data_IF_148677756862
#
_entry.id   IF_148677756862
#
_cell.length_a   1.000
_cell.length_b   1.000
_cell.length_c   1.000
_cell.angle_alpha   90.00
_cell.angle_beta   90.00
_cell.angle_gamma   90.00
#
_symmetry.space_group_name_H-M   'P 1'
#
loop_
_entity.id
_entity.type
_entity.pdbx_description
1 polymer ?
#
# COMPACT_ATOMS: atom_id res chain seq x y z
N UNK A 1 -10.48 3.01 22.35
CA UNK A 1 -10.98 1.92 22.96
C UNK A 1 -9.86 0.99 22.82
N UNK A 2 -9.35 0.24 23.43
CA UNK A 2 -8.20 -1.15 23.38
C UNK A 2 -8.83 -2.17 22.80
N UNK A 3 -8.33 -2.91 22.23
CA UNK A 3 -8.99 -4.12 21.37
C UNK A 3 -7.90 -5.12 21.45
N UNK A 4 -7.88 -6.66 20.98
CA UNK A 4 -6.98 -7.42 20.87
C UNK A 4 -6.81 -7.80 19.69
N UNK A 5 -5.77 -8.31 19.38
CA UNK A 5 -5.20 -8.47 17.85
C UNK A 5 -4.14 -9.34 18.01
N UNK A 6 -3.85 -10.10 17.13
CA UNK A 6 -2.74 -11.04 16.69
C UNK A 6 -1.88 -10.31 15.99
N UNK A 7 -0.34 -10.46 16.82
CA UNK A 7 0.83 -9.80 15.64
C UNK A 7 1.13 -10.73 14.60
N UNK A 8 1.43 -10.81 13.46
CA UNK A 8 2.54 -11.32 12.72
C UNK A 8 3.99 -10.13 12.34
N UNK A 9 4.99 -10.81 12.43
CA UNK A 9 6.23 -10.19 12.32
C UNK A 9 6.59 -9.94 11.67
N UNK A 10 6.77 -8.82 11.15
CA UNK A 10 7.32 -8.60 8.86
C UNK A 10 8.93 -8.26 9.38
N UNK A 11 9.66 -8.92 8.46
CA UNK A 11 11.38 -8.64 8.59
C UNK A 11 11.28 -8.15 7.17
N UNK A 12 12.32 -6.87 6.78
CA UNK A 12 12.43 -6.29 5.97
C UNK A 12 13.99 -6.23 5.86
N UNK A 13 14.30 -7.27 4.84
CA UNK A 13 15.52 -7.61 4.40
C UNK A 13 16.29 -6.85 3.00
N UNK A 14 16.97 -6.08 3.76
CA UNK A 14 17.46 -5.46 2.89
C UNK A 14 18.95 -4.65 2.71
N UNK A 15 19.78 -4.84 1.82
CA UNK A 15 21.55 -3.99 1.83
C UNK A 15 21.15 -2.60 2.33
N UNK A 16 22.34 -2.02 2.28
CA UNK A 16 22.57 -0.94 2.96
C UNK A 16 21.70 0.59 1.98
N UNK A 17 21.94 0.33 1.08
CA UNK A 17 21.76 1.34 0.28
C UNK A 17 20.44 1.49 -0.46
N UNK A 18 19.43 0.89 0.52
CA UNK A 18 18.32 1.39 -0.13
C UNK A 18 17.49 1.06 1.56
N UNK A 19 18.19 2.37 2.00
CA UNK A 19 17.39 2.92 3.03
C UNK A 19 16.47 3.68 3.10
N UNK A 20 15.75 4.37 2.09
CA UNK A 20 14.88 5.23 1.71
C UNK A 20 13.42 4.01 1.74
N UNK A 21 13.43 3.19 0.63
CA UNK A 21 12.73 2.17 0.79
C UNK A 21 12.17 1.36 2.44
N UNK A 22 13.55 1.02 2.78
CA UNK A 22 13.06 0.58 4.69
C UNK A 22 11.94 1.46 5.25
N UNK A 23 12.57 2.72 4.99
CA UNK A 23 11.43 3.29 5.67
C UNK A 23 9.98 3.84 5.15
N UNK A 24 9.61 3.74 4.08
CA UNK A 24 8.33 2.76 3.06
C UNK A 24 8.03 2.14 3.09
N UNK A 25 8.57 0.85 3.49
CA UNK A 25 8.07 -0.28 3.97
C UNK A 25 7.50 -0.14 5.50
N UNK A 26 8.22 0.39 6.57
CA UNK A 26 7.72 0.70 7.57
C UNK A 26 6.40 1.90 7.47
N UNK A 27 6.67 2.48 6.55
CA UNK A 27 5.32 3.61 6.75
C UNK A 27 4.13 2.76 6.18
N UNK A 28 4.25 1.70 5.08
CA UNK A 28 2.83 1.18 4.54
C UNK A 28 2.63 0.08 5.47
N UNK A 29 3.52 -0.48 6.68
CA UNK A 29 3.08 -1.30 7.23
C UNK A 29 2.19 -0.53 8.60
N UNK A 30 2.28 0.57 8.89
CA UNK A 30 2.26 1.72 9.80
C UNK A 30 0.87 2.24 9.26
N UNK A 31 0.68 2.69 7.82
CA UNK A 31 -0.53 2.87 7.23
C UNK A 31 -1.83 1.57 7.30
N UNK A 32 -1.11 0.79 6.96
CA UNK A 32 -2.00 -0.84 6.67
C UNK A 32 -2.75 -1.10 8.31
N UNK A 33 -2.12 -0.69 9.31
CA UNK A 33 -2.11 -1.01 10.82
C UNK A 33 -3.30 0.07 11.51
N UNK A 34 -3.29 0.98 10.84
CA UNK A 34 -3.83 2.25 11.05
C UNK A 34 -5.61 2.00 10.82
N UNK A 35 -5.25 1.29 9.65
CA UNK A 35 -6.55 0.89 8.65
C UNK A 35 -7.37 0.07 9.05
N UNK A 36 -6.78 -1.34 9.20
CA UNK A 36 -6.86 -2.51 9.00
C UNK A 36 -6.76 -3.29 10.78
N UNK A 37 -6.47 -2.93 11.36
CA UNK A 37 -5.89 -3.48 12.94
C UNK A 37 -7.05 -3.67 13.66
N UNK A 38 -8.05 -2.78 13.47
CA UNK A 38 -9.20 -3.06 14.54
C UNK A 38 -9.89 -4.06 14.37
N UNK A 39 -10.52 -4.17 12.44
CA UNK A 39 -11.41 -5.00 11.80
C UNK A 39 -11.13 -5.91 11.94
N UNK A 40 -9.80 -5.93 11.55
CA UNK A 40 -9.25 -7.66 11.03
C UNK A 40 -8.53 -8.35 12.41
N UNK A 41 -8.79 -7.79 13.56
CA UNK A 41 -7.80 -8.24 14.95
C UNK A 41 -6.60 -8.68 14.10
N UNK A 42 -5.58 -7.88 13.35
CA UNK A 42 -4.34 -8.41 12.88
C UNK A 42 -3.40 -6.96 13.20
N UNK A 43 -1.87 -7.12 13.91
CA UNK A 43 -1.06 -6.01 13.45
C UNK A 43 -0.18 -6.38 12.92
N UNK A 44 0.58 -6.00 11.65
CA UNK A 44 1.78 -6.25 11.26
C UNK A 44 2.96 -5.48 11.42
N UNK A 45 3.88 -5.95 12.63
CA UNK A 45 5.19 -5.90 13.38
C UNK A 45 6.22 -5.70 12.64
N UNK A 46 6.90 -4.64 11.90
CA UNK A 46 7.98 -4.07 11.10
C UNK A 46 9.36 -4.45 12.12
N UNK A 47 9.35 -5.74 11.78
CA UNK A 47 11.04 -6.38 12.51
C UNK A 47 12.37 -5.98 11.32
N UNK A 48 13.36 -5.56 12.12
CA UNK A 48 14.75 -5.37 11.28
C UNK A 48 15.64 -5.22 12.28
N UNK A 49 17.43 -5.87 11.96
CA UNK A 49 18.38 -5.67 12.20
C UNK A 49 18.94 -4.26 13.30
N UNK A 50 18.59 -2.67 13.10
CA UNK A 50 18.92 -1.75 13.73
C UNK A 50 17.85 -1.98 14.66
N UNK A 51 16.43 -2.38 14.87
CA UNK A 51 14.96 -2.19 16.14
C UNK A 51 15.32 -3.49 16.72
N UNK A 52 15.96 -4.49 16.39
CA UNK A 52 15.96 -5.42 17.39
C UNK A 52 17.20 -6.11 17.72
N UNK A 53 18.64 -5.27 17.76
CA UNK A 53 19.52 -5.69 18.24
C UNK A 53 19.73 -4.95 19.56
N UNK A 54 19.27 -6.08 20.83
CA UNK A 54 19.39 -5.81 21.67
C UNK A 54 21.42 -6.39 21.93
N UNK A 55 21.85 -5.36 22.67
CA UNK A 55 23.55 -5.79 22.78
C UNK A 55 23.51 -7.35 23.78
N UNK A 56 23.93 -8.71 22.80
CA UNK A 56 24.05 -9.23 23.67
C UNK A 56 25.53 -10.30 23.68
N UNK A 57 26.09 -10.83 24.86
CA UNK A 57 27.78 -10.97 24.17
C UNK A 57 27.77 -12.70 23.83
N UNK A 58 28.30 -12.96 22.68
CA UNK A 58 28.80 -14.30 22.91
C UNK A 58 28.67 -15.39 21.81
N UNK A 59 28.49 -14.48 20.62
CA UNK A 59 28.56 -15.19 19.28
C UNK A 59 28.77 -13.52 18.58
N UNK A 60 29.18 -14.43 17.18
CA UNK A 60 29.15 -12.98 15.74
C UNK A 60 27.51 -12.19 16.01
N UNK A 61 27.42 -11.17 15.86
CA UNK A 61 26.17 -10.29 16.09
C UNK A 61 24.97 -11.07 15.59
N UNK A 62 25.44 -11.38 13.96
CA UNK A 62 24.14 -11.66 13.51
C UNK A 62 23.84 -13.29 13.26
N UNK A 63 24.62 -14.19 13.83
CA UNK A 63 24.25 -15.38 14.41
C UNK A 63 23.38 -15.56 15.18
N UNK A 64 23.43 -14.93 16.31
CA UNK A 64 22.46 -14.93 17.31
C UNK A 64 21.33 -14.60 16.84
N UNK A 65 21.16 -13.26 16.55
CA UNK A 65 20.00 -12.36 15.99
C UNK A 65 19.34 -13.31 14.41
N UNK A 66 19.65 -13.87 13.83
CA UNK A 66 19.36 -14.53 12.74
C UNK A 66 18.94 -15.76 12.77
N UNK A 67 19.23 -16.69 14.24
CA UNK A 67 18.10 -17.55 14.45
C UNK A 67 16.88 -17.27 15.02
N UNK A 68 16.99 -16.28 15.99
CA UNK A 68 15.68 -15.55 16.46
C UNK A 68 14.66 -15.14 16.26
N UNK A 69 15.10 -14.10 15.12
CA UNK A 69 14.27 -12.86 14.41
C UNK A 69 13.94 -14.00 12.96
N UNK A 70 14.89 -14.57 12.23
CA UNK A 70 14.06 -15.81 11.13
C UNK A 70 13.02 -16.80 11.66
N UNK A 71 13.41 -17.13 12.75
CA UNK A 71 12.20 -18.32 13.07
C UNK A 71 10.67 -17.61 13.48
N UNK A 72 10.81 -16.47 14.36
CA UNK A 72 9.18 -15.56 14.05
C UNK A 72 9.15 -14.99 12.89
N UNK A 73 9.84 -14.72 12.29
CA UNK A 73 9.18 -13.83 11.08
C UNK A 73 8.23 -14.80 10.15
N UNK A 74 6.71 -13.79 10.25
CA UNK A 74 6.09 -14.22 9.33
C UNK A 74 5.76 -14.06 8.16
N UNK A 75 6.05 -12.87 7.89
CA UNK A 75 6.22 -12.29 6.26
C UNK A 75 7.59 -11.67 6.23
N UNK A 76 8.32 -12.19 4.89
CA UNK A 76 9.39 -11.36 4.69
C UNK A 76 9.30 -10.38 3.41
N UNK A 77 9.87 -9.25 4.31
CA UNK A 77 9.72 -8.21 2.52
C UNK A 77 11.27 -7.48 2.19
N UNK A 78 11.81 -8.47 0.88
CA UNK A 78 13.05 -7.97 0.82
C UNK A 78 12.88 -7.00 -0.56
N UNK A 79 14.18 -6.10 -0.54
CA UNK A 79 14.24 -5.06 -0.88
C UNK A 79 15.60 -5.05 -1.76
N UNK A 80 16.10 -4.73 -2.80
CA UNK A 80 17.51 -4.96 -3.27
C UNK A 80 17.79 -3.50 -4.57
N UNK A 81 18.66 -3.39 -4.40
CA UNK A 81 18.81 -2.37 -5.76
C UNK A 81 20.17 -2.23 -6.59
N UNK A 82 21.59 -1.77 -5.92
CA UNK A 82 22.59 -1.88 -6.37
C UNK A 82 23.76 -3.09 -5.84
N UNK A 83 23.14 -3.19 -4.78
CA UNK A 83 24.14 -3.78 -3.37
C UNK A 83 23.15 -4.87 -3.10
N UNK A 84 23.82 -6.44 -3.62
CA UNK A 84 23.69 -7.84 -2.81
C UNK A 84 23.65 -7.84 -1.35
N UNK A 85 24.77 -7.24 -0.64
CA UNK A 85 25.17 -7.08 0.50
C UNK A 85 26.74 -7.89 0.86
N UNK A 86 26.93 -8.57 2.09
CA UNK A 86 28.39 -8.58 2.57
C UNK A 86 27.79 -10.54 2.33
N UNK A 87 29.09 -11.19 1.78
CA UNK A 87 28.72 -12.49 2.01
C UNK A 87 29.01 -13.40 2.91
N UNK A 88 27.81 -14.45 3.04
CA UNK A 88 27.71 -14.82 4.60
C UNK A 88 28.74 -16.16 3.93
N UNK A 89 29.18 -17.26 5.17
CA UNK A 89 29.92 -18.70 4.88
C UNK A 89 29.29 -19.32 3.70
N UNK A 90 28.21 -19.05 3.68
CA UNK A 90 27.27 -20.19 2.71
C UNK A 90 26.35 -19.55 1.45
N UNK A 91 26.13 -18.00 1.61
CA UNK A 91 25.34 -17.18 0.92
C UNK A 91 25.87 -16.01 0.45
N UNK A 92 25.67 -15.52 -1.03
CA UNK A 92 26.09 -14.39 -1.40
C UNK A 92 25.69 -13.24 -0.78
N UNK A 93 24.83 -13.45 0.13
CA UNK A 93 25.01 -12.20 1.23
C UNK A 93 23.55 -12.56 2.29
N UNK A 94 24.18 -11.92 3.37
CA UNK A 94 23.73 -12.29 4.82
C UNK A 94 21.79 -12.22 4.59
N UNK A 95 21.47 -11.11 3.86
CA UNK A 95 20.13 -10.62 2.61
C UNK A 95 19.51 -11.52 2.05
N UNK A 96 20.21 -12.63 1.31
CA UNK A 96 19.81 -13.71 0.54
C UNK A 96 19.94 -14.78 1.24
N UNK A 97 20.68 -14.79 3.01
CA UNK A 97 20.56 -16.15 3.28
C UNK A 97 19.29 -16.07 4.28
N UNK A 98 18.96 -15.01 5.13
CA UNK A 98 17.97 -14.35 5.52
C UNK A 98 16.72 -15.10 4.25
N UNK A 99 16.34 -14.39 3.24
CA UNK A 99 15.53 -14.74 2.50
C UNK A 99 15.50 -16.65 2.21
N UNK A 100 16.04 -17.23 1.63
CA UNK A 100 16.15 -18.32 1.59
C UNK A 100 16.18 -19.34 2.65
N UNK A 101 16.24 -18.87 3.78
CA UNK A 101 16.21 -19.91 5.15
C UNK A 101 14.54 -19.46 5.30
N UNK A 102 14.01 -18.09 4.96
CA UNK A 102 12.87 -17.79 5.48
C UNK A 102 11.81 -18.69 4.34
N UNK A 103 12.16 -19.02 2.85
CA UNK A 103 11.67 -19.56 2.01
C UNK A 103 11.07 -20.95 2.04
N UNK A 104 12.92 -21.80 2.63
CA UNK A 104 12.35 -22.79 3.31
C UNK A 104 11.58 -23.37 4.13
N UNK A 105 10.99 -22.48 5.10
CA UNK A 105 9.89 -22.09 5.80
C UNK A 105 8.82 -22.55 5.27
N UNK A 106 8.28 -22.44 4.07
CA UNK A 106 7.10 -21.96 3.33
C UNK A 106 6.29 -21.41 3.82
N UNK A 107 6.85 -19.72 4.23
CA UNK A 107 6.19 -18.63 4.75
C UNK A 107 6.44 -18.04 3.56
N UNK A 108 5.43 -16.97 3.47
CA UNK A 108 5.26 -15.88 2.49
C UNK A 108 6.97 -14.93 2.56
N UNK A 109 7.03 -14.55 1.12
CA UNK A 109 8.45 -13.67 0.71
C UNK A 109 7.94 -12.68 -0.31
N UNK A 110 8.03 -11.74 -0.17
CA UNK A 110 7.79 -10.15 -1.34
C UNK A 110 8.90 -10.27 -2.06
N UNK A 111 9.43 -9.68 -3.14
CA UNK A 111 10.90 -9.28 -3.41
C UNK A 111 10.76 -8.12 -4.46
N UNK A 112 11.50 -6.88 -4.33
CA UNK A 112 11.32 -5.80 -5.26
C UNK A 112 12.57 -5.29 -5.49
N UNK A 113 12.92 -5.43 -6.65
CA UNK A 113 14.25 -4.72 -7.22
C UNK A 113 14.14 -3.55 -7.49
N UNK A 114 14.75 -2.50 -7.45
CA UNK A 114 14.85 -1.17 -7.74
C UNK A 114 15.42 -0.85 -9.05
N UNK A 115 14.41 -0.72 -10.34
CA UNK A 115 15.09 -0.22 -11.86
C UNK A 115 15.63 1.26 -11.74
N UNK A 116 15.90 2.22 -10.60
CA UNK A 116 16.38 3.28 -10.85
C UNK A 116 17.83 3.88 -11.71
N UNK A 117 17.85 4.38 -12.53
CA UNK A 117 19.02 5.03 -13.22
C UNK A 117 20.18 5.08 -11.82
N UNK A 118 21.67 4.72 -12.53
CA UNK A 118 22.59 4.83 -11.47
C UNK A 118 23.91 4.93 -12.49
N UNK A 119 24.52 6.29 -11.50
CA UNK A 119 25.68 6.38 -12.43
C UNK A 119 26.83 5.33 -11.93
N UNK A 120 27.85 4.14 -13.12
CA UNK A 120 28.21 3.67 -12.97
C UNK A 120 29.55 3.75 -12.51
N UNK A 121 29.93 4.71 -12.10
CA UNK A 121 31.18 5.38 -11.49
C UNK A 121 30.65 4.82 -10.13
N UNK A 122 29.80 5.02 -9.75
CA UNK A 122 29.33 5.08 -8.30
C UNK A 122 28.68 3.81 -7.77
N UNK A 123 29.20 2.53 -8.57
CA UNK A 123 28.20 1.09 -8.37
C UNK A 123 29.82 0.16 -8.77
N UNK A 124 29.57 -0.84 -7.17
CA UNK A 124 30.36 -1.69 -7.31
C UNK A 124 29.40 -2.74 -8.48
N UNK A 125 30.48 -3.41 -9.55
CA UNK A 125 29.85 -3.73 -10.60
C UNK A 125 29.95 -5.49 -10.04
N UNK A 126 30.75 -6.00 -9.64
CA UNK A 126 30.33 -6.84 -9.03
C UNK A 126 29.43 -7.36 -7.91
N UNK A 127 29.18 -6.42 -7.53
CA UNK A 127 27.78 -6.29 -6.15
C UNK A 127 26.48 -6.46 -7.30
N UNK A 128 26.80 -5.15 -8.49
CA UNK A 128 25.46 -5.16 -9.48
C UNK A 128 25.51 -6.58 -10.19
N UNK A 129 26.82 -7.08 -10.55
CA UNK A 129 26.45 -8.29 -11.54
C UNK A 129 25.61 -9.28 -10.26
N UNK A 130 26.12 -9.67 -8.94
CA UNK A 130 25.39 -10.21 -8.00
C UNK A 130 24.12 -10.06 -7.76
N UNK A 131 23.41 -9.13 -7.86
CA UNK A 131 21.94 -8.68 -7.75
C UNK A 131 20.97 -9.07 -9.07
N UNK A 132 22.14 -8.92 -10.44
CA UNK A 132 21.52 -9.46 -11.61
C UNK A 132 21.10 -10.92 -11.91
N UNK A 133 22.27 -11.38 -11.21
CA UNK A 133 22.46 -13.18 -11.12
C UNK A 133 21.47 -13.51 -10.07
N UNK A 134 21.12 -13.08 -8.65
CA UNK A 134 20.23 -13.46 -7.84
C UNK A 134 18.90 -12.89 -8.68
N UNK A 135 18.55 -11.84 -9.19
CA UNK A 135 17.16 -11.64 -9.96
C UNK A 135 16.65 -12.70 -10.72
N UNK A 136 17.99 -13.19 -11.57
CA UNK A 136 17.83 -14.27 -12.26
C UNK A 136 17.28 -15.46 -11.74
N UNK A 137 18.13 -15.73 -10.81
CA UNK A 137 17.55 -16.76 -10.24
C UNK A 137 16.47 -17.17 -9.53
N UNK A 138 15.84 -15.67 -8.91
CA UNK A 138 14.65 -16.05 -8.31
C UNK A 138 13.71 -15.98 -9.28
N UNK A 139 13.76 -15.15 -10.38
CA UNK A 139 12.83 -15.23 -11.57
C UNK A 139 12.30 -16.98 -12.09
N UNK A 140 13.17 -17.90 -11.93
CA UNK A 140 12.90 -19.09 -12.01
C UNK A 140 12.44 -20.11 -10.99
N UNK A 141 12.06 -19.17 -9.72
CA UNK A 141 11.85 -19.84 -8.61
C UNK A 141 10.56 -19.36 -8.05
N UNK A 142 9.84 -17.88 -8.54
CA UNK A 142 9.36 -17.30 -8.11
C UNK A 142 8.72 -15.65 -8.84
N UNK A 143 7.88 -15.41 -8.19
CA UNK A 143 7.56 -13.61 -8.91
C UNK A 143 8.51 -12.54 -7.98
N UNK A 144 9.24 -11.59 -8.63
CA UNK A 144 9.32 -10.44 -8.14
C UNK A 144 9.08 -9.40 -8.65
N UNK A 145 8.66 -8.10 -8.06
CA UNK A 145 8.33 -7.04 -8.51
C UNK A 145 9.70 -5.98 -8.70
N UNK A 146 9.38 -5.44 -9.53
CA UNK A 146 10.44 -4.42 -10.41
C UNK A 146 9.78 -2.72 -9.74
N UNK A 147 10.61 -1.56 -9.41
CA UNK A 147 9.99 -0.70 -9.20
C UNK A 147 11.09 0.45 -9.79
N UNK A 148 10.82 1.68 -10.57
CA UNK A 148 11.12 3.00 -11.01
C UNK A 148 11.70 4.35 -9.88
N UNK A 149 11.11 4.26 -9.41
CA UNK A 149 10.23 5.35 -8.29
C UNK A 149 10.17 4.99 -6.49
N UNK A 150 10.03 5.59 -5.86
CA UNK A 150 10.12 5.07 -4.27
C UNK A 150 8.25 5.38 -4.48
N UNK A 151 7.96 6.79 -5.27
CA UNK A 151 6.21 6.23 -4.99
C UNK A 151 5.75 5.10 -6.06
N UNK A 152 6.21 4.31 -6.70
CA UNK A 152 5.38 3.61 -7.65
C UNK A 152 5.79 1.95 -6.75
N UNK A 153 6.90 2.32 -5.91
CA UNK A 153 7.31 1.30 -4.50
C UNK A 153 6.04 1.05 -3.43
N UNK A 154 5.98 2.30 -3.19
CA UNK A 154 5.19 2.56 -1.86
C UNK A 154 3.58 1.84 -2.46
N UNK A 155 3.13 2.29 -3.96
CA UNK A 155 2.33 1.88 -4.03
C UNK A 155 1.83 0.38 -4.12
N UNK A 156 2.97 -0.05 -5.13
CA UNK A 156 3.00 -1.62 -5.10
C UNK A 156 2.66 -2.10 -3.65
N UNK A 157 3.59 -1.79 -2.97
CA UNK A 157 4.05 -2.31 -1.62
C UNK A 157 2.60 -2.62 -0.83
N UNK A 158 2.19 -1.20 -1.00
CA UNK A 158 0.30 -1.50 -0.33
C UNK A 158 -0.35 -2.22 -0.67
N UNK A 159 -0.52 -2.20 -2.44
CA UNK A 159 -1.78 -3.07 -2.57
C UNK A 159 -0.92 -4.81 -2.57
N UNK A 160 0.03 -4.79 -2.83
CA UNK A 160 0.71 -6.43 -2.55
C UNK A 160 0.78 -6.88 -1.32
N UNK A 161 0.79 -5.94 -0.41
CA UNK A 161 0.76 -6.33 1.08
C UNK A 161 -0.78 -6.49 1.42
N UNK A 162 -1.88 -6.12 0.76
CA UNK A 162 -3.52 -5.89 1.04
C UNK A 162 -3.77 -7.32 0.49
N UNK A 163 -3.17 -7.73 -0.69
CA UNK A 163 -3.54 -9.12 -1.82
C UNK A 163 -3.08 -10.22 -0.19
N UNK A 164 -1.50 -9.90 -0.35
CA UNK A 164 -1.27 -10.94 0.60
C UNK A 164 -2.01 -11.23 2.04
N UNK A 165 -2.30 -10.22 2.42
CA UNK A 165 -3.23 -10.55 4.17
C UNK A 165 -4.50 -11.41 3.60
N UNK A 166 -4.96 -10.72 2.72
CA UNK A 166 -6.53 -11.00 2.38
C UNK A 166 -6.00 -13.01 1.86
N UNK A 167 -5.06 -13.36 1.16
CA UNK A 167 -5.39 -14.65 0.60
C UNK A 167 -4.49 -15.70 1.17
N UNK A 168 -3.25 -15.08 1.88
CA UNK A 168 -2.45 -15.98 2.30
C UNK A 168 -2.97 -16.52 3.86
N UNK A 169 -2.77 -18.11 3.72
CA UNK A 169 -3.83 -18.59 4.89
C UNK A 169 -3.14 -18.29 6.60
N UNK A 170 -1.67 -18.17 6.04
CA UNK A 170 -1.22 -17.58 7.37
C UNK A 170 -1.77 -16.54 8.03
N UNK A 171 -3.01 -15.76 7.35
CA UNK A 171 -3.38 -14.34 8.25
C UNK A 171 -5.09 -14.72 8.19
N UNK A 172 -5.65 -15.75 7.93
CA UNK A 172 -6.93 -16.66 8.20
C UNK A 172 -6.73 -16.44 9.37
N UNK A 173 -7.43 -15.34 10.33
CA UNK A 173 -8.10 -16.19 11.98
C UNK A 173 -9.19 -16.97 11.94
N UNK A 174 -8.70 -17.76 12.84
CA UNK A 174 -10.05 -19.41 12.90
C UNK A 174 -11.72 -18.48 13.26
N UNK A 175 -12.03 -17.87 14.01
CA UNK A 175 -12.85 -17.25 14.06
C UNK A 175 -13.42 -16.27 13.09
N UNK A 176 -13.15 -16.34 11.72
CA UNK A 176 -13.03 -15.92 10.43
C UNK A 176 -14.30 -17.03 9.64
N UNK A 177 -14.11 -18.78 10.09
CA UNK A 177 -14.27 -19.69 9.60
C UNK A 177 -16.13 -20.05 9.45
N UNK A 178 -16.57 -18.42 10.15
CA UNK A 178 -18.54 -18.69 10.45
C UNK A 178 -18.91 -17.90 9.29
N UNK A 179 -18.11 -17.57 8.02
CA UNK A 179 -19.07 -16.56 7.11
C UNK A 179 -18.23 -16.98 5.52
N UNK A 180 -18.45 -18.43 5.32
CA UNK A 180 -18.38 -18.73 3.82
C UNK A 180 -19.22 -17.71 2.94
N UNK A 181 -18.37 -16.35 2.87
CA UNK A 181 -19.19 -15.73 1.57
C UNK A 181 -17.54 -15.62 0.90
N UNK A 182 -17.55 -15.68 -0.59
CA UNK A 182 -16.53 -15.34 -1.29
C UNK A 182 -16.34 -14.18 -1.35
N UNK A 183 -15.35 -13.55 -0.39
CA UNK A 183 -14.99 -12.02 -0.47
C UNK A 183 -14.11 -11.52 -1.99
N UNK A 184 -14.85 -11.42 -3.10
CA UNK A 184 -14.76 -10.67 -3.80
C UNK A 184 -13.84 -9.31 -3.44
N UNK A 185 -12.87 -9.11 -4.25
CA UNK A 185 -12.21 -7.52 -3.55
C UNK A 185 -13.33 -6.70 -2.62
N UNK A 186 -13.20 -6.75 -1.67
CA UNK A 186 -13.79 -5.08 -0.85
C UNK A 186 -12.76 -4.44 -0.62
N UNK A 187 -12.20 -3.87 -1.85
CA UNK A 187 -11.84 -2.33 -1.93
C UNK A 187 -12.98 -1.63 -1.31
N UNK A 188 -13.35 -1.71 0.12
CA UNK A 188 -14.38 -0.96 0.14
C UNK A 188 -14.92 -0.07 -0.27
N UNK A 189 -15.93 0.11 -1.71
CA UNK A 189 -16.29 1.92 -2.16
C UNK A 189 -16.70 1.99 -0.75
N UNK A 190 -16.32 3.30 0.13
CA UNK A 190 -16.49 4.50 0.40
C UNK A 190 -17.90 3.77 0.44
N UNK A 191 -19.02 4.12 1.92
CA UNK A 191 -19.94 3.88 1.60
C UNK A 191 -20.87 5.27 1.28
N UNK A 192 -20.78 5.97 0.19
CA UNK A 192 -21.21 6.73 -0.64
C UNK A 192 -22.89 6.64 -0.68
N UNK A 193 -23.14 8.31 -0.42
CA UNK A 193 -24.27 8.49 -0.93
C UNK A 193 -24.95 7.85 -2.43
N UNK A 194 -26.26 7.63 -2.70
CA UNK A 194 -26.40 7.38 -3.65
C UNK A 194 -25.99 9.26 -4.63
N UNK A 195 -26.58 9.97 -4.42
CA UNK A 195 -26.36 11.55 -4.69
C UNK A 195 -23.70 11.71 -5.40
N UNK A 196 -23.38 11.39 -3.91
CA UNK A 196 -22.26 10.81 -4.09
C UNK A 196 -21.63 9.90 -5.51
N UNK A 197 -22.10 8.46 -5.61
CA UNK A 197 -22.17 7.70 -6.43
C UNK A 197 -22.18 8.45 -7.77
N UNK A 198 -23.41 9.18 -7.87
CA UNK A 198 -23.71 9.55 -9.40
C UNK A 198 -22.66 11.16 -9.33
N UNK A 199 -22.65 12.03 -8.89
CA UNK A 199 -21.49 12.60 -8.79
C UNK A 199 -19.93 12.21 -9.06
N UNK A 200 -19.65 11.68 -8.44
CA UNK A 200 -18.59 11.13 -8.35
C UNK A 200 -18.13 10.67 -10.02
N UNK A 201 -19.23 9.59 -10.13
CA UNK A 201 -19.45 9.00 -11.80
C UNK A 201 -19.49 9.90 -13.15
N UNK A 202 -20.44 11.08 -12.82
CA UNK A 202 -20.47 12.06 -14.07
C UNK A 202 -19.14 12.43 -14.37
N UNK A 203 -18.51 13.40 -12.73
CA UNK A 203 -17.58 14.08 -12.76
C UNK A 203 -16.20 12.93 -13.60
N UNK A 204 -15.93 11.34 -13.23
CA UNK A 204 -15.12 11.07 -13.89
C UNK A 204 -15.60 10.76 -15.32
N UNK A 205 -16.33 11.44 -15.74
CA UNK A 205 -16.45 11.22 -17.51
C UNK A 205 -16.45 13.08 -18.53
N UNK A 206 -15.68 13.41 -17.25
CA UNK A 206 -15.47 14.98 -17.49
C UNK A 206 -14.39 14.62 -18.02
N UNK A 207 -13.83 15.52 -19.19
CA UNK A 207 -12.72 15.54 -19.63
C UNK A 207 -11.53 16.39 -19.01
N UNK A 208 -11.94 17.22 -18.00
CA UNK A 208 -10.99 17.44 -17.09
C UNK A 208 -11.36 17.01 -15.38
N UNK A 209 -11.96 16.26 -15.16
CA UNK A 209 -12.79 15.47 -14.39
C UNK A 209 -13.02 16.45 -12.93
N UNK A 210 -13.58 17.48 -13.57
CA UNK A 210 -14.40 19.10 -13.11
C UNK A 210 -15.95 19.06 -12.18
N UNK A 211 -15.91 19.48 -10.81
CA UNK A 211 -17.04 19.83 -10.25
C UNK A 211 -16.86 21.32 -9.97
N UNK A 212 -18.04 21.47 -10.24
CA UNK A 212 -18.12 23.32 -9.68
C UNK A 212 -19.72 22.97 -8.93
N UNK A 213 -19.54 23.88 -8.11
CA UNK A 213 -20.48 24.11 -7.05
C UNK A 213 -20.44 26.11 -6.95
N UNK A 214 -21.75 26.59 -6.92
CA UNK A 214 -21.71 27.89 -7.35
C UNK A 214 -23.28 28.08 -6.45
N UNK A 215 -23.14 28.76 -5.45
CA UNK A 215 -23.99 29.53 -5.03
C UNK A 215 -24.46 31.45 -5.28
N UNK A 216 -25.18 31.36 -5.80
CA UNK A 216 -26.05 32.74 -6.56
C UNK A 216 -27.17 33.28 -5.75
N UNK A 217 -27.94 34.50 -5.45
CA UNK A 217 -28.98 35.29 -4.75
C UNK A 217 -30.25 34.13 -5.02
N UNK A 218 -30.22 33.40 -6.16
CA UNK A 218 -31.65 32.54 -6.65
C UNK A 218 -31.52 30.78 -6.52
N UNK A 219 -30.24 30.76 -6.26
CA UNK A 219 -29.96 29.29 -5.73
C UNK A 219 -28.85 28.62 -6.02
N UNK A 220 -28.22 27.82 -5.80
CA UNK A 220 -27.45 26.90 -5.96
C UNK A 220 -26.95 25.93 -6.81
N UNK A 221 -26.19 25.75 -7.71
CA UNK A 221 -25.73 24.95 -8.59
C UNK A 221 -24.81 23.94 -8.72
N UNK A 222 -25.04 22.82 -9.08
CA UNK A 222 -24.14 21.66 -9.27
C UNK A 222 -23.25 21.45 -10.64
N UNK A 223 -22.61 21.39 -10.86
CA UNK A 223 -22.46 21.30 -12.55
C UNK A 223 -21.58 19.98 -12.58
N UNK A 224 -21.77 19.08 -13.32
CA UNK A 224 -20.17 18.22 -13.71
C UNK A 224 -20.14 18.16 -14.70
N UNK A 225 -19.25 17.50 -15.76
CA UNK A 225 -19.52 17.08 -17.48
C UNK A 225 -20.33 18.00 -18.02
N UNK A 226 -20.31 19.22 -17.97
CA UNK A 226 -21.88 19.39 -18.67
C UNK A 226 -23.05 19.57 -18.49
N UNK A 227 -23.13 18.89 -17.64
CA UNK A 227 -24.72 18.88 -16.68
C UNK A 227 -24.92 19.60 -15.52
N UNK A 228 -26.20 20.42 -14.95
CA UNK A 228 -26.19 20.63 -13.92
C UNK A 228 -27.07 19.34 -13.28
N UNK A 229 -26.72 19.17 -12.14
CA UNK A 229 -27.34 18.09 -11.15
C UNK A 229 -28.50 18.41 -10.41
N UNK A 230 -28.67 19.81 -10.04
CA UNK A 230 -29.73 20.69 -9.59
C UNK A 230 -30.42 21.41 -10.72
N UNK A 231 -31.74 21.04 -10.54
CA UNK A 231 -32.87 21.69 -11.56
C UNK A 231 -33.01 23.08 -11.24
N UNK A 232 -33.56 24.38 -11.56
CA UNK A 232 -33.95 25.88 -10.88
C UNK A 232 -34.76 25.92 -10.22
N UNK A 233 -36.01 24.43 -10.29
CA UNK A 233 -37.05 24.46 -9.19
C UNK A 233 -36.41 23.38 -8.19
N UNK A 234 -35.33 22.88 -7.68
CA UNK A 234 -34.97 22.01 -6.89
C UNK A 234 -35.35 22.58 -5.26
N UNK A 235 -35.84 22.07 -4.43
CA UNK A 235 -35.95 22.59 -3.20
C UNK A 235 -34.88 22.46 -2.19
N UNK A 236 -34.94 23.12 -1.10
CA UNK A 236 -33.82 22.77 -0.75
C UNK A 236 -33.08 21.96 0.29
N UNK A 237 -34.04 20.95 0.12
CA UNK A 237 -33.85 19.47 0.66
C UNK A 237 -32.86 18.87 -0.52
N UNK A 238 -33.02 19.01 -1.73
CA UNK A 238 -32.17 18.31 -2.85
C UNK A 238 -31.26 19.11 -2.69
N UNK A 239 -31.20 20.29 -2.76
CA UNK A 239 -29.62 21.11 -3.00
C UNK A 239 -28.79 20.27 -1.51
N UNK A 240 -29.41 20.30 -0.14
CA UNK A 240 -28.35 19.90 0.59
C UNK A 240 -27.79 18.54 0.16
N UNK A 241 -28.66 18.05 -0.37
CA UNK A 241 -28.20 16.46 -0.84
C UNK A 241 -26.88 16.47 -1.44
N UNK A 242 -26.61 17.08 -2.37
CA UNK A 242 -25.55 16.94 -3.25
C UNK A 242 -25.01 18.06 -2.67
N UNK A 243 -24.73 19.34 -1.57
CA UNK A 243 -23.87 19.62 -1.03
C UNK A 243 -23.35 18.76 -0.07
N UNK A 244 -24.01 17.36 0.81
CA UNK A 244 -23.44 16.36 1.57
C UNK A 244 -22.93 15.95 0.88
N UNK A 245 -22.93 15.45 -0.88
CA UNK A 245 -21.98 14.28 -1.51
C UNK A 245 -21.06 14.99 -1.59
N UNK A 246 -20.56 16.28 -2.15
CA UNK A 246 -19.64 16.43 -2.02
C UNK A 246 -18.81 17.10 -0.62
N UNK A 247 -19.17 17.31 -0.13
CA UNK A 247 -18.45 17.04 1.87
C UNK A 247 -18.30 15.61 1.58
N UNK A 248 -18.81 14.89 1.51
CA UNK A 248 -18.42 12.87 1.52
C UNK A 248 -17.35 12.47 0.92
N UNK A 249 -17.52 12.91 -0.77
CA UNK A 249 -16.47 12.98 -1.16
C UNK A 249 -14.69 13.53 -1.50
N UNK A 250 -15.11 14.67 -0.64
CA UNK A 250 -13.80 15.41 -0.09
C UNK A 250 -13.47 15.25 0.71
N UNK A 251 -14.26 14.47 1.75
CA UNK A 251 -13.69 13.42 2.97
C UNK A 251 -12.88 12.40 2.84
N UNK A 252 -13.59 11.27 1.83
CA UNK A 252 -13.07 10.31 1.57
C UNK A 252 -11.99 10.57 0.16
N UNK A 253 -11.26 11.85 0.61
CA UNK A 253 -10.24 12.04 -0.95
C UNK A 253 -10.40 11.82 -2.43
N UNK A 254 -11.29 11.72 -2.44
CA UNK A 254 -12.17 11.28 -4.02
C UNK A 254 -12.31 12.20 -4.84
N UNK A 255 -11.76 13.41 -4.03
CA UNK A 255 -12.07 15.09 -5.17
C UNK A 255 -10.89 16.03 -3.97
N UNK A 256 -10.86 17.01 -4.55
CA UNK A 256 -10.29 17.80 -4.29
C UNK A 256 -9.88 19.56 -4.71
N UNK A 257 -10.58 20.24 -3.23
CA UNK A 257 -10.66 21.90 -4.08
C UNK A 257 -9.57 22.61 -4.75
N UNK A 258 -9.97 23.10 -6.23
CA UNK A 258 -9.09 24.23 -6.94
C UNK A 258 -10.00 25.58 -6.26
N UNK A 259 -9.02 26.52 -5.31
CA UNK A 259 -9.01 27.70 -5.41
C UNK A 259 -9.44 27.56 -3.74
N UNK A 260 -9.56 28.99 -3.78
CA UNK A 260 -10.09 29.40 -2.05
C UNK A 260 -11.49 29.54 -1.53
N UNK A 261 -12.06 29.34 -2.52
CA UNK A 261 -13.85 29.59 -2.08
C UNK A 261 -14.73 28.12 -2.14
N UNK A 262 -14.01 26.77 -2.38
CA UNK A 262 -14.63 25.82 -2.46
C UNK A 262 -15.74 25.94 -3.61
N UNK A 263 -15.66 26.50 -4.52
CA UNK A 263 -16.37 26.76 -5.80
C UNK A 263 -15.96 25.24 -7.36
N UNK A 264 -14.48 25.23 -7.10
CA UNK A 264 -14.06 24.09 -8.10
C UNK A 264 -13.91 23.03 -7.31
N UNK A 265 -13.81 21.81 -7.72
CA UNK A 265 -13.61 20.60 -6.96
C UNK A 265 -13.03 19.81 -8.31
N UNK A 266 -11.86 18.73 -7.91
CA UNK A 266 -11.43 18.28 -8.83
C UNK A 266 -11.34 16.41 -8.57
N UNK A 267 -11.71 15.79 -9.76
CA UNK A 267 -11.48 14.28 -9.32
C UNK A 267 -9.92 14.04 -9.36
N UNK A 268 -9.49 13.22 -8.13
CA UNK A 268 -8.33 12.41 -7.47
C UNK A 268 -8.13 11.79 -8.38
N UNK A 269 -6.93 10.94 -8.50
CA UNK A 269 -6.69 9.36 -8.98
C UNK A 269 -7.32 8.23 -8.00
N UNK A 270 -7.88 8.63 -6.87
CA UNK A 270 -8.29 7.75 -6.14
C UNK A 270 -9.50 7.64 -6.55
N UNK A 271 -10.31 9.01 -6.77
CA UNK A 271 -11.94 9.24 -6.98
C UNK A 271 -11.81 9.07 -8.75
N UNK A 272 -11.13 8.15 -9.44
CA UNK A 272 -11.71 7.53 -10.52
C UNK A 272 -11.39 6.33 -10.59
N UNK A 273 -10.57 5.71 -10.05
CA UNK A 273 -10.43 4.21 -9.60
C UNK A 273 -11.80 3.96 -8.72
N UNK A 274 -12.18 4.14 -7.96
CA UNK A 274 -13.32 4.55 -7.59
C UNK A 274 -14.79 4.51 -8.44
N UNK A 275 -14.55 6.04 -9.06
CA UNK A 275 -15.67 5.78 -10.63
C UNK A 275 -15.70 4.29 -11.49
N UNK A 276 -14.21 4.13 -11.51
CA UNK A 276 -14.97 2.75 -12.73
C UNK A 276 -15.28 1.73 -12.15
N UNK A 277 -15.62 1.50 -10.57
CA UNK A 277 -16.24 0.71 -10.25
C UNK A 277 -17.56 0.58 -9.78
N UNK A 278 -17.98 2.22 -9.79
CA UNK A 278 -19.23 2.54 -9.57
C UNK A 278 -20.35 1.87 -11.10
N UNK A 279 -20.91 0.79 -10.55
CA UNK A 279 -22.28 0.74 -11.77
C UNK A 279 -23.60 1.60 -11.12
N UNK A 280 -23.99 2.67 -11.94
CA UNK A 280 -25.45 2.86 -11.76
C UNK A 280 -26.55 2.09 -12.22
#
# INVERSE_FOLDING_TARGET
MSYTAETFNVMIASPGDVASERTIVRDVIYEWNAVNSNARKIVLLPIGWESHSSPEMGASPQAIINKQILGKCDLLIGVFWTRIGTPTDEYASGTVEELEKHIQSGKPAMLYFSSQPVAMDTVDLDQAAAVKKFKTDCQSRGLYESYDSLSDFRTNLYRHLQLKVNEHPLFKNAENSGVGEILESNTSIPKLSGEARTLLKEASLDPHGTIIHVDYMEGTDVQTNGKNLIDEKSDRREVAKWEQAIAELTHEGLIVGQGYKGEIYQVTNLGYQIADMIVL
#
